data_IF_018138611873
#
_entry.id   IF_018138611873
#
_cell.length_a   1.000
_cell.length_b   1.000
_cell.length_c   1.000
_cell.angle_alpha   90.00
_cell.angle_beta   90.00
_cell.angle_gamma   90.00
#
_symmetry.space_group_name_H-M   'P 1'
#
loop_
_entity.id
_entity.type
_entity.pdbx_description
1 polymer ?
#
# COMPACT_ATOMS: atom_id res chain seq x y z
N UNK A 1 -7.42 17.84 -22.14
CA UNK A 1 -7.34 16.84 -21.65
C UNK A 1 -6.14 16.12 -20.62
N UNK A 2 -7.03 16.15 -19.34
CA UNK A 2 -6.01 15.83 -18.45
C UNK A 2 -5.51 14.61 -18.35
N UNK A 3 -4.16 14.39 -18.60
CA UNK A 3 -3.29 13.66 -18.46
C UNK A 3 -2.66 12.98 -17.28
N UNK A 4 -2.97 12.21 -16.48
CA UNK A 4 -1.93 11.01 -16.39
C UNK A 4 -0.62 11.40 -16.66
N UNK A 5 0.30 11.78 -15.98
CA UNK A 5 1.41 11.31 -16.57
C UNK A 5 2.21 10.57 -16.80
N UNK A 6 2.41 9.68 -15.60
CA UNK A 6 3.55 8.63 -15.20
C UNK A 6 2.28 7.77 -13.84
N UNK A 7 2.03 6.30 -14.57
CA UNK A 7 1.30 5.34 -14.30
C UNK A 7 2.23 3.99 -14.61
N UNK A 8 2.45 3.41 -13.43
CA UNK A 8 2.85 2.19 -13.81
C UNK A 8 2.43 1.10 -12.42
N UNK A 9 2.36 -0.13 -12.95
CA UNK A 9 1.72 -1.72 -12.45
C UNK A 9 2.70 -2.49 -12.29
N UNK A 10 2.46 -3.11 -10.62
CA UNK A 10 3.65 -4.42 -11.25
C UNK A 10 2.38 -5.37 -10.69
N UNK A 11 2.93 -6.74 -10.57
CA UNK A 11 2.03 -8.06 -10.22
C UNK A 11 3.16 -9.19 -9.62
N UNK A 12 2.67 -9.47 -8.74
CA UNK A 12 3.52 -10.99 -8.00
C UNK A 12 2.71 -11.66 -7.01
N UNK A 13 3.08 -13.07 -7.27
CA UNK A 13 2.34 -13.97 -6.32
C UNK A 13 2.45 -13.82 -4.98
N UNK A 14 1.58 -14.72 -4.18
CA UNK A 14 1.23 -13.77 -2.20
C UNK A 14 2.46 -14.58 -1.54
N UNK A 15 3.89 -14.42 -2.02
CA UNK A 15 4.80 -15.11 -1.23
C UNK A 15 5.64 -14.15 0.05
N UNK A 16 5.52 -14.47 1.25
CA UNK A 16 6.55 -12.96 1.89
C UNK A 16 7.49 -12.57 1.32
N UNK A 17 8.46 -13.59 0.51
CA UNK A 17 9.85 -12.75 0.35
C UNK A 17 9.48 -12.15 -0.80
N UNK A 18 8.68 -11.98 -1.17
CA UNK A 18 7.89 -10.94 -2.83
C UNK A 18 8.25 -9.66 -2.23
N UNK A 19 7.90 -9.27 -1.20
CA UNK A 19 8.01 -7.98 -0.44
C UNK A 19 9.37 -7.27 -1.04
N UNK A 20 10.26 -7.70 -1.56
CA UNK A 20 11.74 -7.32 -2.29
C UNK A 20 10.95 -6.95 -3.69
N UNK A 21 9.84 -7.13 -4.18
CA UNK A 21 10.09 -6.68 -5.36
C UNK A 21 9.57 -5.48 -4.85
N UNK A 22 8.62 -5.10 -3.87
CA UNK A 22 7.75 -3.76 -3.99
C UNK A 22 8.87 -2.82 -3.21
N UNK A 23 9.91 -3.45 -2.39
CA UNK A 23 11.00 -2.37 -2.43
C UNK A 23 11.76 -1.93 -3.39
N UNK A 24 12.19 -2.65 -4.15
CA UNK A 24 12.69 -2.44 -5.61
C UNK A 24 11.88 -1.57 -6.60
N UNK A 25 10.55 -1.91 -6.31
CA UNK A 25 9.29 -0.41 -7.15
C UNK A 25 9.41 0.64 -6.72
N UNK A 26 9.63 0.65 -5.31
CA UNK A 26 9.71 2.12 -4.52
C UNK A 26 11.22 3.09 -5.09
N UNK A 27 12.40 1.89 -4.90
CA UNK A 27 13.50 2.81 -5.03
C UNK A 27 13.06 2.84 -6.43
N UNK A 28 12.75 2.26 -7.46
CA UNK A 28 12.75 2.47 -9.38
C UNK A 28 11.85 3.66 -9.26
N UNK A 29 10.64 4.04 -8.45
CA UNK A 29 9.93 5.64 -8.43
C UNK A 29 10.51 6.51 -8.81
N UNK A 30 12.01 6.49 -7.49
CA UNK A 30 12.88 7.75 -7.30
C UNK A 30 13.46 8.45 -8.54
N UNK A 31 14.02 7.27 -9.37
CA UNK A 31 14.20 7.67 -10.65
C UNK A 31 13.71 8.49 -11.29
N UNK A 32 12.59 8.36 -11.25
CA UNK A 32 11.18 8.54 -12.57
C UNK A 32 10.12 10.01 -11.46
N UNK A 33 10.41 10.24 -10.36
CA UNK A 33 9.17 11.11 -10.01
C UNK A 33 10.65 11.45 -8.72
N UNK A 34 10.78 12.85 -8.23
CA UNK A 34 11.42 13.53 -8.09
C UNK A 34 10.01 13.31 -6.45
N UNK A 35 10.86 12.94 -5.40
CA UNK A 35 10.00 12.32 -4.00
C UNK A 35 11.41 13.02 -2.92
N UNK A 36 11.02 13.17 -1.99
CA UNK A 36 11.70 14.35 -0.82
C UNK A 36 12.14 12.90 0.17
N UNK A 37 13.31 12.87 0.96
CA UNK A 37 12.94 11.63 1.69
C UNK A 37 12.21 11.39 2.62
N UNK A 38 11.46 12.29 3.11
CA UNK A 38 10.65 12.23 3.99
C UNK A 38 9.49 11.51 3.15
N UNK A 39 9.24 12.07 2.36
CA UNK A 39 7.47 11.41 1.85
C UNK A 39 8.31 9.70 1.57
N UNK A 40 9.58 9.83 0.96
CA UNK A 40 9.85 8.56 0.29
C UNK A 40 9.97 7.57 1.40
N UNK A 41 10.07 7.91 2.69
CA UNK A 41 9.99 6.83 4.03
C UNK A 41 8.67 6.38 3.91
N UNK A 42 7.79 7.63 3.86
CA UNK A 42 6.84 7.35 4.56
C UNK A 42 5.68 6.74 3.22
N UNK A 43 6.38 6.89 2.16
CA UNK A 43 5.69 5.53 1.08
C UNK A 43 6.06 4.43 1.63
N UNK A 44 7.73 4.19 1.71
CA UNK A 44 8.30 2.70 1.82
C UNK A 44 7.47 2.34 2.95
N UNK A 45 7.41 2.43 4.12
CA UNK A 45 6.75 2.23 5.53
C UNK A 45 5.20 1.81 4.86
N UNK A 46 4.00 2.60 4.27
CA UNK A 46 3.26 2.49 3.99
C UNK A 46 2.75 1.52 3.10
N UNK A 47 3.10 1.36 2.03
CA UNK A 47 3.40 0.37 0.99
C UNK A 47 3.67 -0.79 1.03
N UNK A 48 4.49 -1.05 1.69
CA UNK A 48 5.26 -2.42 2.45
C UNK A 48 4.27 -2.78 3.71
N UNK A 49 3.72 -1.83 4.51
CA UNK A 49 2.66 -2.30 4.97
C UNK A 49 1.44 -3.16 4.12
N UNK A 50 0.77 -2.31 3.63
CA UNK A 50 0.00 -2.56 2.59
C UNK A 50 0.36 -3.89 1.71
N UNK A 51 1.15 -4.43 1.57
CA UNK A 51 1.71 -5.50 0.52
C UNK A 51 1.47 -6.41 1.60
N UNK A 52 2.18 -6.64 2.81
CA UNK A 52 2.24 -7.36 3.79
C UNK A 52 0.68 -7.81 3.76
N UNK A 53 0.05 -6.69 4.19
CA UNK A 53 -1.40 -7.36 4.26
C UNK A 53 -2.16 -7.89 3.51
N UNK A 54 -1.77 -7.17 2.30
CA UNK A 54 -2.30 -8.10 0.94
C UNK A 54 -2.12 -9.56 1.14
N UNK A 55 -0.47 -9.97 0.73
CA UNK A 55 0.23 -11.35 0.46
C UNK A 55 -0.54 -11.75 2.17
N UNK A 56 -0.87 -11.71 3.39
CA UNK A 56 -0.63 -12.42 4.55
C UNK A 56 -2.35 -12.16 5.06
N UNK A 57 -2.57 -11.33 5.12
CA UNK A 57 -4.18 -11.49 5.51
C UNK A 57 -5.24 -11.40 4.54
N UNK A 58 -4.80 -10.61 3.18
CA UNK A 58 -5.75 -10.79 1.99
C UNK A 58 -5.79 -11.75 1.42
N UNK A 59 -4.63 -12.45 0.59
CA UNK A 59 -4.51 -13.97 0.00
C UNK A 59 -3.97 -14.86 0.53
N UNK A 60 -3.92 -14.71 2.03
CA UNK A 60 -3.28 -16.04 3.01
C UNK A 60 -2.68 -16.57 2.44
N UNK A 61 -1.37 -15.97 1.93
CA UNK A 61 -0.22 -16.55 1.41
C UNK A 61 -0.30 -17.33 0.06
N UNK A 62 -1.81 -17.49 -0.44
CA UNK A 62 -1.69 -18.55 -1.42
C UNK A 62 -1.04 -18.40 -2.90
N UNK A 63 0.21 -18.50 -3.17
CA UNK A 63 0.90 -18.24 -4.25
C UNK A 63 -0.01 -18.52 -5.90
N UNK A 64 -0.95 -19.02 -5.97
CA UNK A 64 -1.52 -19.30 -6.62
C UNK A 64 -2.55 -17.73 -6.86
N UNK A 65 -2.91 -17.10 -5.61
CA UNK A 65 -3.07 -15.51 -5.96
C UNK A 65 -2.33 -14.22 -6.16
N UNK A 66 -2.24 -13.14 -7.11
CA UNK A 66 -1.53 -12.21 -7.40
C UNK A 66 -2.02 -10.72 -6.47
N UNK A 67 -0.60 -10.36 -6.20
CA UNK A 67 -0.97 -8.81 -5.45
C UNK A 67 -1.01 -7.75 -6.67
N UNK A 68 -1.42 -6.69 -7.11
CA UNK A 68 -1.40 -6.10 -7.88
C UNK A 68 -1.07 -4.81 -7.11
N UNK A 69 -0.05 -3.89 -7.96
CA UNK A 69 0.63 -2.57 -6.99
C UNK A 69 0.46 -2.14 -8.37
N UNK A 70 -0.13 -0.47 -8.15
CA UNK A 70 -0.08 0.54 -9.11
C UNK A 70 0.19 1.78 -8.64
N UNK A 71 0.94 3.19 -9.05
CA UNK A 71 1.24 4.26 -8.76
C UNK A 71 0.68 5.01 -10.34
N UNK A 72 -0.05 6.09 -9.74
CA UNK A 72 -0.54 7.36 -10.74
C UNK A 72 0.10 8.87 -10.08
N UNK A 73 0.74 9.15 -11.14
CA UNK A 73 1.33 10.61 -10.17
C UNK A 73 0.18 11.70 -11.22
N UNK A 74 -0.77 12.55 -10.75
CA UNK A 74 -1.50 13.88 -11.31
C UNK A 74 -0.58 14.54 -12.34
N UNK A 75 -1.56 15.57 -13.31
CA UNK A 75 -0.55 16.21 -14.19
C UNK A 75 0.13 16.83 -13.36
N UNK A 76 -0.12 17.67 -12.26
CA UNK A 76 0.64 18.70 -11.51
C UNK A 76 2.16 17.94 -11.11
N UNK A 77 1.98 16.77 -11.14
CA UNK A 77 3.20 16.47 -10.19
C UNK A 77 3.37 16.48 -8.54
N UNK A 78 1.89 16.87 -8.07
CA UNK A 78 1.91 16.97 -6.90
C UNK A 78 1.60 15.83 -6.14
N UNK A 79 0.56 15.16 -6.66
CA UNK A 79 -0.14 14.36 -5.61
C UNK A 79 0.49 12.80 -6.51
N UNK A 80 0.27 11.68 -5.45
CA UNK A 80 1.13 10.42 -6.31
C UNK A 80 0.20 9.30 -5.35
N UNK A 81 -0.42 8.37 -6.32
CA UNK A 81 -1.56 7.53 -5.58
C UNK A 81 -1.35 6.22 -5.92
N UNK A 82 -1.06 5.35 -4.95
CA UNK A 82 -0.95 4.13 -5.02
C UNK A 82 -2.47 2.93 -4.49
N UNK A 83 -2.44 2.18 -5.94
CA UNK A 83 -3.49 1.65 -5.44
C UNK A 83 -3.02 -0.29 -5.58
N UNK A 84 -3.43 -0.97 -4.01
CA UNK A 84 -2.84 -1.93 -3.51
C UNK A 84 -4.29 -3.20 -3.61
N UNK A 85 -4.28 -4.30 -4.62
CA UNK A 85 -5.60 -4.95 -4.81
C UNK A 85 -4.47 -6.65 -4.64
N UNK A 86 -5.63 -7.28 -3.92
CA UNK A 86 -5.61 -8.79 -3.55
C UNK A 86 -6.61 -9.28 -4.03
N UNK A 87 -6.84 -10.70 -3.83
CA UNK A 87 -7.72 -11.27 -4.36
C UNK A 87 -8.63 -12.07 -3.19
N UNK A 88 -8.77 -11.91 -2.06
CA UNK A 88 -8.79 -12.10 -0.81
C UNK A 88 -10.18 -11.82 -0.58
N UNK A 89 -11.42 -12.61 0.55
CA UNK A 89 -12.41 -11.74 0.36
C UNK A 89 -12.55 -10.31 1.78
N UNK A 90 -11.76 -9.33 1.16
CA UNK A 90 -11.13 -8.77 2.42
C UNK A 90 -11.45 -8.92 3.41
N UNK A 91 -11.33 -7.07 4.82
CA UNK A 91 -11.08 -7.36 5.53
C UNK A 91 -12.19 -6.20 6.59
N UNK A 92 -12.92 -6.75 8.10
CA UNK A 92 -13.37 -5.71 8.34
C UNK A 92 -12.75 -3.88 8.60
N UNK A 93 -12.10 -3.20 7.93
CA UNK A 93 -10.99 -2.12 8.15
C UNK A 93 -11.74 -1.16 9.15
N UNK A 94 -12.88 -0.81 9.31
CA UNK A 94 -13.61 -0.23 9.92
C UNK A 94 -13.75 -0.55 11.95
N UNK A 95 -13.54 -1.39 11.92
CA UNK A 95 -13.62 -2.05 13.32
C UNK A 95 -12.18 -2.78 13.88
N UNK A 96 -11.37 -2.44 13.41
CA UNK A 96 -9.81 -2.85 13.84
C UNK A 96 -9.85 -2.40 14.99
N UNK A 97 -9.30 -3.02 15.85
CA UNK A 97 -8.87 -2.28 17.59
C UNK A 97 -7.64 -1.40 17.31
N UNK A 98 -7.34 -0.35 18.39
CA UNK A 98 -6.73 0.46 18.51
C UNK A 98 -5.24 -0.63 18.55
N UNK A 99 -4.68 -0.15 17.69
CA UNK A 99 -3.02 -1.01 17.89
C UNK A 99 -2.15 -0.81 18.99
N UNK A 100 -2.75 0.81 19.46
CA UNK A 100 -1.65 0.97 20.73
C UNK A 100 -2.01 0.91 22.08
N UNK A 101 -3.73 0.51 22.07
CA UNK A 101 -4.03 -0.15 23.45
C UNK A 101 -3.03 -1.44 23.86
N UNK A 102 -2.79 -1.81 25.36
CA UNK A 102 -2.06 -3.06 25.39
C UNK A 102 -2.50 -3.91 25.06
N UNK A 103 -3.94 -4.25 24.95
CA UNK A 103 -4.52 -5.56 24.48
C UNK A 103 -4.18 -5.69 23.20
N UNK A 104 -3.42 -5.15 22.63
CA UNK A 104 -3.95 -5.26 20.86
C UNK A 104 -1.95 -4.59 20.18
N UNK A 105 -1.25 -4.55 21.18
CA UNK A 105 0.10 -4.33 20.94
C UNK A 105 0.90 -5.64 19.93
N UNK A 106 0.55 -6.70 19.97
CA UNK A 106 0.45 -8.02 19.46
C UNK A 106 0.08 -8.17 17.83
N UNK A 107 -1.48 -7.67 17.44
CA UNK A 107 -1.79 -7.16 16.49
C UNK A 107 -1.19 -6.78 15.34
N UNK A 108 -0.48 -7.33 14.32
CA UNK A 108 0.21 -6.78 13.27
C UNK A 108 -1.14 -6.11 12.23
N UNK A 109 -2.19 -6.90 12.05
CA UNK A 109 -2.64 -6.21 11.29
C UNK A 109 -3.13 -4.78 11.01
N UNK A 110 -3.63 -4.70 12.61
CA UNK A 110 -4.31 -3.17 12.91
C UNK A 110 -3.41 -2.33 12.86
N UNK A 111 -1.88 -2.78 13.18
CA UNK A 111 -0.84 -1.87 13.39
C UNK A 111 -0.89 -1.44 12.05
N UNK A 112 -0.38 -2.28 11.30
CA UNK A 112 -0.34 -1.76 9.81
C UNK A 112 -0.93 -0.76 9.29
N UNK A 113 -2.92 -1.02 9.38
CA UNK A 113 -3.50 -0.32 8.89
C UNK A 113 -3.29 1.34 9.39
N UNK A 114 -3.24 1.13 10.57
CA UNK A 114 -2.99 2.61 11.45
C UNK A 114 -1.39 3.40 10.86
N UNK A 115 -0.65 2.29 10.69
CA UNK A 115 0.87 3.01 10.05
C UNK A 115 0.07 3.81 8.74
N UNK A 116 0.00 3.00 7.78
CA UNK A 116 -1.30 3.86 6.49
C UNK A 116 -2.03 4.89 6.53
N UNK A 117 -2.90 5.08 7.62
CA UNK A 117 -3.56 6.05 7.89
C UNK A 117 -2.31 7.51 8.77
N UNK A 118 -1.75 7.13 9.10
CA UNK A 118 -0.90 8.24 9.60
C UNK A 118 0.41 8.60 8.67
N UNK A 119 0.96 7.73 7.71
CA UNK A 119 1.62 8.45 7.50
C UNK A 119 1.16 8.94 5.38
N UNK A 120 0.16 8.53 5.27
CA UNK A 120 -0.32 8.84 3.68
C UNK A 120 -1.60 9.95 3.70
N UNK A 121 -1.31 10.89 3.27
CA UNK A 121 -2.14 11.52 3.24
C UNK A 121 -3.67 11.55 3.28
N UNK A 122 -3.83 10.52 2.38
CA UNK A 122 -5.27 9.78 1.97
C UNK A 122 -5.10 8.45 2.09
N UNK A 123 -6.19 7.39 3.02
CA UNK A 123 -6.82 6.12 2.55
C UNK A 123 -8.03 5.78 2.34
N UNK A 124 -8.01 4.95 1.39
CA UNK A 124 -9.44 4.57 1.06
C UNK A 124 -9.33 2.82 0.46
N UNK A 125 -10.18 2.33 1.45
CA UNK A 125 -10.48 1.18 1.51
C UNK A 125 -12.00 0.80 0.35
N UNK A 126 -11.65 -0.13 -0.42
CA UNK A 126 -13.01 -0.72 -1.08
C UNK A 126 -12.75 -1.96 -1.75
N UNK A 127 -13.93 -2.27 -2.30
CA UNK A 127 -13.76 -3.80 -2.53
C UNK A 127 -14.08 -4.90 -1.00
N UNK A 128 -14.19 -4.07 -0.03
CA UNK A 128 -14.51 -4.80 1.26
C UNK A 128 -13.32 -4.88 1.66
N UNK A 129 -11.88 -4.13 1.34
CA UNK A 129 -11.11 -4.04 2.08
C UNK A 129 -9.65 -4.51 1.60
N UNK A 130 -10.59 -5.81 0.12
CA UNK A 130 -9.48 -5.73 -0.59
C UNK A 130 -8.44 -4.92 -1.71
N UNK A 131 -9.52 -3.98 -1.98
CA UNK A 131 -8.03 -2.42 -2.73
C UNK A 131 -8.37 -1.57 -1.43
N UNK A 132 -7.01 -1.03 -1.60
CA UNK A 132 -6.89 0.42 -0.61
C UNK A 132 -5.88 0.81 -1.51
N UNK A 133 -6.45 2.27 -1.20
CA UNK A 133 -5.65 3.37 -2.28
C UNK A 133 -5.39 4.69 -1.16
N UNK A 134 -4.01 5.00 -1.46
CA UNK A 134 -3.06 5.74 -0.69
C UNK A 134 -2.72 6.95 -1.43
N UNK A 135 -2.74 8.27 -0.94
CA UNK A 135 -2.06 9.25 -1.71
C UNK A 135 -1.36 10.43 -0.89
N UNK A 136 -0.60 10.54 -1.42
CA UNK A 136 0.60 10.87 -0.62
C UNK A 136 1.05 12.15 -1.68
N UNK A 137 1.05 13.64 -1.08
CA UNK A 137 1.12 14.52 -1.38
C UNK A 137 2.55 15.10 -1.14
N UNK A 138 3.54 15.45 -2.82
CA UNK A 138 4.45 15.33 -2.82
C UNK A 138 5.17 16.91 -2.74
#
# INVERSE_FOLDING_TARGET
MPMTTDVKTIKFSSKPENISIVEKFIDDLRTEINVGDDVYGNILISLTEAANNAIIHGNKCDEKKQVEISYELDSRGKNLSFIIKDQGPGFEYNNLPDPTSPENLEKTSGRGVFLMMQLADMVVFSDKGATVEMQFRL
#
